data_IF_754761213982
#
_entry.id   IF_754761213982
#
_cell.length_a   1.000
_cell.length_b   1.000
_cell.length_c   1.000
_cell.angle_alpha   90.00
_cell.angle_beta   90.00
_cell.angle_gamma   90.00
#
_symmetry.space_group_name_H-M   'P 1'
#
loop_
_entity.id
_entity.type
_entity.pdbx_description
1 polymer ?
#
# COMPACT_ATOMS: atom_id res chain seq x y z
N UNK A 1 -6.58 -22.56 26.53
CA UNK A 1 -7.08 -21.75 25.24
C UNK A 1 -5.79 -22.43 24.09
N UNK A 2 -6.38 -22.55 22.77
CA UNK A 2 -5.52 -22.28 21.68
C UNK A 2 -4.61 -21.06 21.31
N UNK A 3 -3.43 -21.08 21.66
CA UNK A 3 -2.92 -19.71 21.14
C UNK A 3 -3.15 -18.78 19.73
N UNK A 4 -4.11 -17.68 19.70
CA UNK A 4 -4.70 -17.08 19.01
C UNK A 4 -2.91 -16.76 18.13
N UNK A 5 -3.07 -17.46 16.56
CA UNK A 5 -2.12 -17.23 15.56
C UNK A 5 -2.64 -16.32 14.13
N UNK A 6 -1.69 -15.65 13.79
CA UNK A 6 -2.34 -14.71 12.88
C UNK A 6 -2.32 -15.20 11.64
N UNK A 7 -2.83 -14.92 10.72
CA UNK A 7 -3.41 -15.54 9.53
C UNK A 7 -3.03 -14.50 8.71
N UNK A 8 -2.96 -14.93 7.32
CA UNK A 8 -2.84 -14.07 5.81
C UNK A 8 -3.40 -15.46 5.02
N UNK A 9 -3.95 -14.55 3.98
CA UNK A 9 -4.99 -15.34 2.53
C UNK A 9 -4.35 -13.68 1.44
N UNK A 10 -3.25 -14.40 0.53
CA UNK A 10 -3.00 -13.83 -0.23
C UNK A 10 -3.75 -13.94 -1.45
N UNK A 11 -4.54 -13.40 -2.18
CA UNK A 11 -5.26 -13.44 -3.37
C UNK A 11 -4.23 -12.58 -4.55
N UNK A 12 -3.83 -13.77 -5.60
CA UNK A 12 -3.17 -13.44 -6.30
C UNK A 12 -1.64 -13.47 -6.18
N UNK A 13 -1.43 -14.30 -6.80
CA UNK A 13 0.48 -14.75 -6.66
C UNK A 13 1.52 -14.48 -7.72
N UNK A 14 1.14 -13.36 -8.38
CA UNK A 14 1.77 -12.70 -9.10
C UNK A 14 3.00 -12.06 -8.75
N UNK A 15 4.08 -11.53 -9.20
CA UNK A 15 5.36 -11.25 -8.97
C UNK A 15 5.27 -10.49 -7.47
N UNK A 16 4.33 -9.41 -7.33
CA UNK A 16 4.21 -8.84 -6.15
C UNK A 16 3.61 -9.76 -4.88
N UNK A 17 2.83 -9.98 -5.43
CA UNK A 17 2.04 -11.11 -4.24
C UNK A 17 3.11 -12.33 -3.64
N UNK A 18 3.93 -12.94 -4.58
CA UNK A 18 5.02 -13.84 -4.10
C UNK A 18 6.50 -12.78 -3.31
N UNK A 19 6.64 -11.88 -3.63
CA UNK A 19 7.75 -10.62 -2.69
C UNK A 19 7.17 -10.40 -1.56
N UNK A 20 5.72 -10.04 -1.25
CA UNK A 20 5.18 -9.44 0.14
C UNK A 20 5.05 -11.01 0.87
N UNK A 21 4.72 -12.33 0.19
CA UNK A 21 4.61 -13.49 0.97
C UNK A 21 6.26 -14.25 1.17
N UNK A 22 7.24 -13.72 0.14
CA UNK A 22 8.72 -14.01 0.72
C UNK A 22 9.09 -13.57 1.75
N UNK A 23 9.35 -12.15 1.94
CA UNK A 23 9.37 -10.93 2.67
C UNK A 23 8.74 -11.23 4.17
N UNK A 24 6.75 -11.54 3.93
CA UNK A 24 7.01 -12.08 5.40
C UNK A 24 7.21 -13.18 5.83
N UNK A 25 8.10 -14.38 5.11
CA UNK A 25 8.47 -15.22 5.87
C UNK A 25 9.90 -15.29 6.20
N UNK A 26 10.51 -14.37 5.62
CA UNK A 26 11.91 -13.57 5.82
C UNK A 26 11.71 -12.91 7.56
N UNK A 27 10.29 -12.25 7.34
CA UNK A 27 10.79 -11.55 8.68
C UNK A 27 9.70 -11.93 9.42
N UNK A 28 9.30 -13.15 9.41
CA UNK A 28 8.52 -14.27 11.02
C UNK A 28 7.19 -13.60 11.05
N UNK A 29 6.30 -13.07 10.15
CA UNK A 29 5.28 -11.90 10.45
C UNK A 29 4.05 -12.18 10.95
N UNK A 30 3.64 -14.30 10.22
CA UNK A 30 2.72 -14.58 10.69
C UNK A 30 2.79 -16.39 10.45
N UNK A 31 1.81 -16.72 11.35
CA UNK A 31 1.95 -18.42 12.04
C UNK A 31 1.30 -18.70 10.02
N UNK A 32 0.63 -18.57 9.42
CA UNK A 32 -0.15 -19.30 8.57
C UNK A 32 -0.71 -18.26 7.46
N UNK A 33 -0.32 -18.51 5.88
CA UNK A 33 -0.48 -18.05 4.78
C UNK A 33 -1.26 -18.69 3.83
N UNK A 34 -1.83 -18.08 3.39
CA UNK A 34 -2.95 -19.05 2.35
C UNK A 34 -2.61 -18.25 0.93
N UNK A 35 -2.40 -19.27 -0.16
CA UNK A 35 -1.80 -18.43 -1.86
C UNK A 35 -3.56 -18.88 -2.64
N UNK A 36 -3.69 -18.24 -2.87
CA UNK A 36 -5.47 -17.99 -3.52
C UNK A 36 -5.07 -17.64 -5.18
N UNK A 37 -5.20 -18.10 -6.12
CA UNK A 37 -5.25 -17.27 -7.28
C UNK A 37 -6.16 -18.84 -8.11
N UNK A 38 -6.50 -17.98 -9.29
CA UNK A 38 -6.95 -18.40 -10.26
C UNK A 38 -6.24 -19.19 -11.04
N UNK A 39 -5.16 -19.86 -11.35
CA UNK A 39 -4.25 -20.39 -11.85
C UNK A 39 -3.80 -21.03 -10.35
N UNK A 40 -4.53 -21.93 -9.84
CA UNK A 40 -4.34 -23.01 -8.92
C UNK A 40 -2.87 -23.91 -9.14
N UNK A 41 -2.51 -24.44 -10.23
CA UNK A 41 -0.90 -25.18 -10.46
C UNK A 41 0.10 -23.97 -9.91
N UNK A 42 -0.07 -22.59 -10.44
CA UNK A 42 0.54 -21.46 -9.92
C UNK A 42 1.15 -21.48 -8.37
N UNK A 43 -0.20 -21.16 -7.74
CA UNK A 43 -0.41 -21.26 -6.13
C UNK A 43 0.07 -22.14 -5.24
N UNK A 44 -0.19 -23.51 -6.06
CA UNK A 44 0.85 -24.78 -5.08
C UNK A 44 1.99 -25.13 -5.94
N UNK A 45 2.63 -24.21 -7.00
CA UNK A 45 3.83 -24.41 -7.22
C UNK A 45 4.67 -23.12 -6.29
N UNK A 46 4.12 -21.70 -6.04
CA UNK A 46 4.43 -20.88 -5.36
C UNK A 46 4.47 -21.55 -3.28
N UNK A 47 3.63 -22.32 -3.23
CA UNK A 47 3.36 -22.97 -1.88
C UNK A 47 4.66 -23.71 -1.53
N UNK A 48 4.66 -24.62 -2.47
CA UNK A 48 5.98 -25.84 -2.58
C UNK A 48 6.99 -25.16 -2.22
N UNK A 49 7.40 -24.09 -3.36
CA UNK A 49 8.71 -23.60 -3.37
C UNK A 49 9.10 -22.62 -2.19
N UNK A 50 8.44 -21.75 -1.23
CA UNK A 50 8.30 -21.10 -0.27
C UNK A 50 8.39 -22.21 0.62
N UNK A 51 8.10 -23.16 0.95
CA UNK A 51 8.06 -24.12 2.26
C UNK A 51 9.14 -25.46 1.75
N UNK A 52 9.72 -25.34 0.69
CA UNK A 52 11.11 -26.04 0.55
C UNK A 52 12.08 -25.27 1.47
N UNK A 53 12.18 -24.01 1.94
CA UNK A 53 12.89 -23.24 1.89
C UNK A 53 13.19 -22.70 3.97
N UNK A 54 11.34 -23.49 3.90
CA UNK A 54 11.28 -22.80 5.50
C UNK A 54 12.20 -23.58 6.67
N UNK A 55 13.37 -24.40 6.47
CA UNK A 55 13.79 -24.78 7.39
C UNK A 55 15.10 -24.11 7.67
N UNK A 56 15.66 -23.00 6.58
CA UNK A 56 16.11 -21.88 6.97
C UNK A 56 15.39 -20.59 7.45
N UNK A 57 14.34 -20.16 7.70
CA UNK A 57 13.42 -19.29 7.89
C UNK A 57 13.63 -19.26 9.88
N UNK A 58 13.75 -17.57 10.12
CA UNK A 58 14.11 -17.02 11.07
C UNK A 58 12.67 -17.74 12.52
N UNK A 59 11.48 -18.20 11.75
CA UNK A 59 10.36 -18.40 12.16
C UNK A 59 9.62 -19.16 11.58
N UNK A 60 9.20 -20.08 11.90
CA UNK A 60 7.99 -20.99 11.03
C UNK A 60 6.60 -20.44 10.50
N UNK A 61 5.96 -20.73 9.55
CA UNK A 61 5.35 -20.12 8.59
C UNK A 61 4.48 -20.95 8.03
N UNK A 62 3.39 -21.43 8.24
CA UNK A 62 2.69 -22.46 7.33
C UNK A 62 2.28 -22.12 6.08
N UNK A 63 2.91 -22.26 5.23
CA UNK A 63 2.09 -21.75 3.64
C UNK A 63 1.50 -23.12 2.79
N UNK A 64 0.81 -22.50 2.59
CA UNK A 64 -0.11 -23.65 1.87
C UNK A 64 -1.12 -22.98 0.26
N UNK A 65 -1.29 -23.42 -0.68
CA UNK A 65 -2.12 -23.34 -1.78
C UNK A 65 -3.66 -23.47 -0.74
N UNK A 66 -4.59 -22.24 -1.45
CA UNK A 66 -6.35 -22.91 -0.83
C UNK A 66 -6.89 -22.11 -1.72
N UNK A 67 -8.75 -21.72 -1.27
CA UNK A 67 -9.71 -21.71 -1.72
C UNK A 67 -10.14 -20.40 -1.13
N UNK A 68 -11.36 -19.43 -2.03
CA UNK A 68 -12.03 -18.27 -0.91
C UNK A 68 -12.38 -18.91 -0.20
N UNK A 69 -13.25 -20.28 0.03
CA UNK A 69 -13.51 -21.00 1.41
C UNK A 69 -12.66 -20.75 2.55
N UNK A 70 -11.50 -20.82 2.50
CA UNK A 70 -10.53 -21.02 3.64
C UNK A 70 -10.18 -19.58 4.01
N UNK A 71 -10.97 -18.26 4.04
CA UNK A 71 -10.69 -17.04 4.69
C UNK A 71 -11.83 -16.91 4.98
N UNK A 72 -12.93 -17.77 6.08
CA UNK A 72 -13.45 -17.52 6.93
C UNK A 72 -12.85 -17.14 8.46
N UNK A 73 -11.51 -17.79 8.61
CA UNK A 73 -10.60 -17.85 9.50
C UNK A 73 -9.49 -16.89 9.79
N UNK A 74 -9.14 -16.32 8.61
CA UNK A 74 -8.22 -15.42 7.78
C UNK A 74 -8.49 -13.92 8.91
N UNK A 75 -6.97 -13.41 9.58
CA UNK A 75 -7.14 -12.15 9.65
C UNK A 75 -6.98 -11.06 8.77
N UNK A 76 -6.11 -11.46 8.16
CA UNK A 76 -6.06 -10.34 7.00
C UNK A 76 -5.97 -10.66 5.37
N UNK A 77 -6.65 -10.39 5.14
CA UNK A 77 -6.90 -10.99 3.17
C UNK A 77 -6.32 -9.80 2.71
N UNK A 78 -4.93 -10.28 1.93
CA UNK A 78 -4.01 -9.27 1.00
C UNK A 78 -4.72 -9.18 -0.44
N UNK A 79 -4.64 -8.67 -1.25
CA UNK A 79 -5.23 -8.51 -2.54
C UNK A 79 -3.88 -7.68 -3.25
N UNK A 80 -3.55 -8.67 -4.34
CA UNK A 80 -2.36 -8.58 -5.37
C UNK A 80 -2.96 -8.76 -6.98
N UNK A 81 -3.85 -9.83 -6.85
CA UNK A 81 -4.97 -9.96 -7.99
C UNK A 81 -5.20 -8.94 -8.17
N UNK A 82 -4.93 -9.16 -10.18
CA UNK A 82 -5.61 -8.07 -11.40
C UNK A 82 -5.02 -8.26 -12.31
N UNK A 83 -5.43 -7.77 -13.75
CA UNK A 83 -4.88 -7.50 -14.66
C UNK A 83 -4.48 -6.07 -15.26
N UNK A 84 -3.16 -6.38 -15.76
CA UNK A 84 -2.39 -5.75 -16.37
C UNK A 84 -3.38 -4.64 -17.19
N UNK A 85 -2.10 -3.45 -17.28
CA UNK A 85 -3.09 -2.87 -18.65
C UNK A 85 -2.39 -3.03 -19.74
N UNK A 86 -3.32 -2.82 -21.08
CA UNK A 86 -2.58 -3.49 -21.83
C UNK A 86 -1.81 -2.18 -23.06
N UNK A 87 -0.83 -2.69 -23.59
CA UNK A 87 -0.42 -1.43 -25.06
C UNK A 87 -1.46 -0.36 -25.37
N UNK A 88 -2.19 0.72 -25.41
CA UNK A 88 -3.14 0.87 -25.94
C UNK A 88 -4.61 1.08 -25.21
N UNK A 89 -4.69 0.53 -24.32
CA UNK A 89 -5.84 0.42 -23.18
C UNK A 89 -5.34 1.26 -22.63
N UNK A 90 -7.06 2.45 -22.40
CA UNK A 90 -7.05 3.55 -21.97
C UNK A 90 -7.21 3.57 -20.04
N UNK A 91 -6.69 4.13 -19.43
CA UNK A 91 -6.94 4.26 -17.76
C UNK A 91 -8.61 3.92 -17.16
N UNK A 92 -9.42 4.15 -18.12
CA UNK A 92 -11.20 4.08 -17.79
C UNK A 92 -10.80 2.99 -17.81
N UNK A 93 -10.82 1.99 -18.97
CA UNK A 93 -10.84 0.42 -19.29
C UNK A 93 -10.28 -0.44 -18.50
N UNK A 94 -9.30 -0.17 -17.90
CA UNK A 94 -8.32 -0.61 -16.90
C UNK A 94 -8.89 -0.76 -15.53
N UNK A 95 -9.55 0.35 -15.03
CA UNK A 95 -10.36 1.03 -14.11
C UNK A 95 -11.66 -0.16 -13.74
N UNK A 96 -12.54 -0.10 -15.08
CA UNK A 96 -13.99 -0.90 -15.17
C UNK A 96 -13.31 -2.54 -15.42
N UNK A 97 -12.67 -2.98 -15.68
CA UNK A 97 -12.03 -4.29 -15.88
C UNK A 97 -11.32 -4.68 -14.50
N UNK A 98 -10.92 -4.08 -13.76
CA UNK A 98 -10.30 -4.10 -12.15
C UNK A 98 -11.16 -4.21 -11.43
N UNK A 99 -12.34 -3.00 -11.52
CA UNK A 99 -12.92 -3.18 -10.66
C UNK A 99 -14.67 -3.90 -10.45
N UNK A 100 -14.19 -4.43 -11.70
CA UNK A 100 -15.43 -6.03 -11.67
C UNK A 100 -14.84 -7.36 -11.31
N UNK A 101 -13.32 -7.38 -11.47
CA UNK A 101 -12.82 -8.88 -10.76
C UNK A 101 -12.38 -8.55 -9.57
N UNK A 102 -12.53 -7.13 -9.16
CA UNK A 102 -12.34 -6.58 -7.62
C UNK A 102 -13.67 -7.32 -6.97
N UNK A 103 -14.98 -6.86 -7.70
CA UNK A 103 -16.29 -7.27 -6.57
C UNK A 103 -16.48 -8.75 -6.89
N UNK A 104 -16.05 -10.02 -7.92
CA UNK A 104 -16.11 -10.90 -7.86
C UNK A 104 -14.93 -11.74 -6.73
N UNK A 105 -13.86 -11.17 -6.66
CA UNK A 105 -12.84 -11.70 -5.67
C UNK A 105 -14.18 -11.18 -4.24
N UNK A 106 -13.83 -9.82 -3.70
CA UNK A 106 -14.94 -9.79 -2.53
C UNK A 106 -15.92 -10.62 -2.39
N UNK A 107 -16.73 -10.36 -3.51
CA UNK A 107 -17.87 -11.54 -3.23
C UNK A 107 -17.62 -13.28 -2.24
N UNK A 108 -16.70 -13.74 -3.26
CA UNK A 108 -16.51 -14.50 -2.98
C UNK A 108 -15.76 -14.72 -1.52
N UNK A 109 -15.23 -13.77 -0.84
CA UNK A 109 -14.37 -13.94 -0.05
C UNK A 109 -14.94 -13.54 1.34
N UNK A 110 -15.98 -12.76 0.93
CA UNK A 110 -17.57 -12.90 1.96
C UNK A 110 -18.35 -13.47 2.28
N UNK A 111 -18.44 -14.40 1.18
CA UNK A 111 -19.38 -15.26 1.46
C UNK A 111 -18.44 -16.92 1.97
N UNK A 112 -17.55 -17.25 2.50
CA UNK A 112 -16.72 -17.58 3.34
C UNK A 112 -16.90 -17.41 4.71
N UNK A 113 -17.62 -16.12 5.23
CA UNK A 113 -17.89 -15.73 6.35
C UNK A 113 -16.20 -14.60 7.03
N UNK A 114 -15.61 -14.35 5.72
CA UNK A 114 -14.46 -13.84 6.03
C UNK A 114 -15.00 -12.22 7.27
N UNK A 115 -14.39 -12.06 8.21
CA UNK A 115 -14.64 -10.73 9.05
C UNK A 115 -13.28 -10.67 10.07
N UNK A 116 -11.72 -10.33 8.88
CA UNK A 116 -10.66 -9.68 9.09
C UNK A 116 -10.49 -8.51 8.66
N UNK A 117 -9.02 -7.94 7.91
CA UNK A 117 -9.07 -6.82 7.24
C UNK A 117 -8.38 -6.93 5.81
N UNK A 118 -9.68 -6.13 4.84
CA UNK A 118 -8.49 -6.04 3.41
C UNK A 118 -7.20 -5.17 3.66
N UNK A 119 -6.25 -5.82 2.89
CA UNK A 119 -5.15 -5.03 2.48
C UNK A 119 -5.12 -5.05 1.03
N UNK A 120 -5.26 -4.17 -0.01
CA UNK A 120 -5.80 -3.82 -1.13
C UNK A 120 -4.11 -3.23 -1.77
N UNK A 121 -3.06 -3.74 -2.70
CA UNK A 121 -2.36 -3.59 -3.36
C UNK A 121 -2.61 -3.48 -5.00
N UNK A 122 -3.45 -3.68 -5.17
CA UNK A 122 -3.95 -4.17 -7.08
C UNK A 122 -4.38 -2.21 -7.73
N UNK A 123 -3.46 -2.14 -8.45
CA UNK A 123 -3.56 -0.20 -9.21
C UNK A 123 -5.40 -0.86 -9.83
N UNK A 124 -5.57 0.54 -9.65
CA UNK A 124 -5.52 2.01 -8.73
C UNK A 124 -6.12 1.54 -7.73
N UNK A 125 -4.92 1.61 -6.96
CA UNK A 125 -5.04 1.22 -4.98
C UNK A 125 -6.41 2.19 -4.32
N UNK A 126 -6.34 3.51 -4.76
CA UNK A 126 -7.63 3.76 -4.17
C UNK A 126 -8.53 3.68 -4.36
N UNK A 127 -9.10 3.26 -5.41
CA UNK A 127 -10.26 3.42 -6.05
C UNK A 127 -10.52 1.98 -6.10
N UNK A 128 -9.76 1.23 -6.25
CA UNK A 128 -9.76 -0.34 -6.01
C UNK A 128 -10.15 -0.75 -4.27
N UNK A 129 -9.33 0.17 -3.56
CA UNK A 129 -9.81 0.14 -2.06
C UNK A 129 -10.88 0.47 -1.27
N UNK A 130 -11.58 1.34 -2.38
CA UNK A 130 -13.07 1.92 -2.22
C UNK A 130 -14.07 1.48 -2.87
N UNK A 131 -13.59 0.58 -3.56
CA UNK A 131 -14.78 -0.86 -4.49
C UNK A 131 -14.64 -1.75 -3.39
N UNK A 132 -13.72 -2.34 -2.99
CA UNK A 132 -13.18 -3.28 -1.67
C UNK A 132 -14.65 -2.86 -0.69
N UNK A 133 -14.33 -1.87 0.07
CA UNK A 133 -15.15 -1.07 0.95
C UNK A 133 -16.85 -0.83 0.89
N UNK A 134 -17.44 -0.31 -0.47
CA UNK A 134 -18.84 -0.75 -1.19
C UNK A 134 -19.06 -2.37 -1.53
N UNK A 135 -18.16 -2.86 -1.52
CA UNK A 135 -18.65 -4.26 -1.62
C UNK A 135 -18.56 -5.63 -0.70
N UNK A 136 -17.81 -5.15 0.18
CA UNK A 136 -17.75 -6.26 1.28
C UNK A 136 -19.05 -5.73 2.81
N UNK A 137 -18.68 -4.01 2.56
CA UNK A 137 -20.04 -3.65 3.24
C UNK A 137 -19.18 -4.11 4.76
N UNK A 138 -17.93 -4.12 5.03
CA UNK A 138 -17.09 -4.38 6.42
C UNK A 138 -17.15 -2.48 7.05
N UNK A 139 -16.74 -2.15 8.48
CA UNK A 139 -15.96 -1.01 8.77
C UNK A 139 -15.21 -0.61 8.05
N UNK A 140 -15.25 0.72 7.53
CA UNK A 140 -13.55 1.68 6.76
C UNK A 140 -12.82 1.08 7.38
N UNK A 141 -12.71 1.39 8.64
CA UNK A 141 -11.47 1.17 9.39
C UNK A 141 -10.71 -0.29 8.90
N UNK A 142 -11.31 -0.96 8.22
CA UNK A 142 -10.60 -2.74 8.05
C UNK A 142 -10.86 -3.20 6.59
N UNK A 143 -10.94 -1.94 5.82
CA UNK A 143 -10.35 -1.60 4.51
C UNK A 143 -9.70 -0.71 4.13
N UNK A 144 -8.16 -1.08 3.47
CA UNK A 144 -6.83 -0.15 3.54
C UNK A 144 -5.89 -0.46 2.40
N UNK A 145 -6.27 0.73 1.65
CA UNK A 145 -4.74 0.02 0.59
C UNK A 145 -3.87 0.63 0.77
N UNK A 146 -2.46 -0.03 0.04
CA UNK A 146 -1.07 -0.08 0.15
C UNK A 146 -0.41 1.30 0.15
N UNK A 147 -1.98 2.43 -0.94
CA UNK A 147 -1.54 3.33 -0.99
C UNK A 147 -0.34 4.45 -1.58
N UNK A 148 0.30 5.67 -1.23
CA UNK A 148 1.35 6.47 -0.93
C UNK A 148 2.33 5.54 -0.56
N UNK A 149 2.20 4.48 0.21
CA UNK A 149 3.46 4.04 1.72
C UNK A 149 4.72 3.65 0.74
N UNK A 150 4.93 3.28 -0.40
CA UNK A 150 6.47 2.96 -1.02
C UNK A 150 6.63 4.48 -1.93
N UNK A 151 6.19 5.28 -2.66
CA UNK A 151 6.25 6.64 -2.70
C UNK A 151 7.26 7.00 -1.53
N UNK A 152 7.03 7.16 -0.67
CA UNK A 152 7.05 7.58 1.30
C UNK A 152 8.38 7.14 1.10
N UNK A 153 8.34 5.70 1.18
CA UNK A 153 10.06 5.22 1.42
C UNK A 153 11.21 5.19 0.63
N UNK A 154 10.39 5.62 -0.64
CA UNK A 154 11.57 5.84 -1.78
C UNK A 154 11.57 7.65 -1.67
N UNK A 155 10.83 8.08 -1.09
CA UNK A 155 11.16 9.51 -0.95
C UNK A 155 12.08 9.74 0.21
N UNK A 156 11.92 9.17 1.08
CA UNK A 156 12.63 9.47 2.81
C UNK A 156 14.22 8.40 1.81
N UNK A 157 14.28 7.35 1.22
CA UNK A 157 15.37 7.13 0.58
C UNK A 157 15.98 8.04 -0.05
N UNK A 158 15.99 8.46 -1.31
CA UNK A 158 16.25 9.49 -2.01
C UNK A 158 16.92 10.43 -0.99
N UNK A 159 16.07 11.51 -0.20
CA UNK A 159 16.22 12.49 0.92
C UNK A 159 17.50 12.44 1.72
N UNK A 160 17.98 10.45 2.30
CA UNK A 160 18.82 10.28 2.77
C UNK A 160 20.01 9.91 1.67
N UNK A 161 19.51 9.87 0.80
CA UNK A 161 20.91 9.66 -0.62
C UNK A 161 21.06 11.48 -0.25
N UNK A 162 20.86 12.02 -0.27
CA UNK A 162 20.87 13.69 -0.77
C UNK A 162 21.46 14.63 0.52
N UNK A 163 21.47 14.03 1.55
CA UNK A 163 21.85 14.61 2.73
C UNK A 163 22.22 13.35 3.62
N UNK A 164 22.97 12.19 3.34
CA UNK A 164 23.87 11.29 3.04
C UNK A 164 23.77 10.65 4.94
N UNK A 165 22.35 10.58 4.74
CA UNK A 165 21.59 10.24 5.90
C UNK A 165 21.17 8.59 5.65
N UNK A 166 21.12 7.90 7.25
CA UNK A 166 20.40 6.55 6.85
C UNK A 166 18.43 6.57 6.42
N UNK A 167 17.81 6.92 6.02
CA UNK A 167 16.19 7.01 5.23
C UNK A 167 15.51 7.00 6.65
N UNK A 168 16.27 5.73 7.86
CA UNK A 168 15.24 5.69 8.93
C UNK A 168 14.93 7.45 9.53
N UNK A 169 16.21 8.12 9.56
CA UNK A 169 16.21 9.16 9.77
C UNK A 169 15.27 10.75 9.54
N UNK A 170 14.74 10.18 8.20
CA UNK A 170 14.22 11.31 7.33
C UNK A 170 12.51 10.63 7.93
N UNK A 171 11.92 11.98 8.04
CA UNK A 171 10.72 11.99 7.89
C UNK A 171 10.20 12.52 7.28
N UNK A 172 9.51 12.77 6.36
CA UNK A 172 9.09 12.91 5.25
C UNK A 172 7.54 12.27 4.59
N UNK A 173 7.15 12.43 3.96
CA UNK A 173 5.31 11.56 3.60
C UNK A 173 5.14 12.73 2.39
N UNK A 174 4.47 11.33 1.03
CA UNK A 174 3.98 11.58 -0.32
C UNK A 174 2.68 11.23 0.69
N UNK A 175 1.54 11.90 -0.15
CA UNK A 175 -0.11 11.95 0.22
C UNK A 175 -0.45 12.31 -1.21
N UNK A 176 -1.42 12.12 -1.30
CA UNK A 176 -2.86 11.88 -2.26
C UNK A 176 -3.20 10.54 -2.76
N UNK A 177 -3.71 10.46 -4.02
CA UNK A 177 -3.66 9.26 -5.19
C UNK A 177 -2.34 8.49 -5.24
N UNK A 178 -2.04 7.28 -4.95
CA UNK A 178 -1.45 6.94 -5.76
C UNK A 178 -1.42 7.08 -6.92
N UNK A 179 -0.65 7.69 -7.67
CA UNK A 179 0.09 8.38 -9.40
C UNK A 179 0.29 9.49 -9.44
N UNK A 180 -0.15 10.22 -10.33
CA UNK A 180 0.07 11.34 -11.22
C UNK A 180 -0.07 12.38 -10.36
N UNK A 181 -0.77 12.40 -9.31
CA UNK A 181 -1.48 13.41 -9.11
C UNK A 181 -1.17 13.76 -7.15
N UNK A 182 0.21 12.79 -7.14
CA UNK A 182 0.44 12.76 -5.54
C UNK A 182 1.62 13.77 -5.41
N UNK A 183 1.72 14.40 -4.32
CA UNK A 183 2.25 15.19 -3.74
C UNK A 183 3.17 14.63 -2.83
N UNK A 184 4.85 15.70 -2.18
CA UNK A 184 5.20 16.34 -1.29
C UNK A 184 4.86 16.83 -0.14
N UNK A 185 4.68 16.48 1.00
CA UNK A 185 4.34 17.45 2.17
C UNK A 185 5.82 17.93 2.62
N UNK A 186 5.85 19.09 2.30
CA UNK A 186 7.56 19.51 2.26
C UNK A 186 7.77 20.30 3.40
N UNK A 187 6.55 20.67 3.30
CA UNK A 187 6.03 21.92 5.21
C UNK A 187 6.18 21.08 6.10
N UNK A 188 6.37 19.83 6.31
CA UNK A 188 6.53 19.06 7.40
C UNK A 188 7.39 18.06 7.73
N UNK A 189 8.24 18.12 6.04
CA UNK A 189 9.24 17.10 6.12
C UNK A 189 10.24 17.80 7.58
N UNK A 190 11.00 16.52 7.73
CA UNK A 190 12.02 16.58 8.94
C UNK A 190 13.25 15.51 8.94
N UNK A 191 14.53 16.37 9.47
CA UNK A 191 15.56 15.42 9.25
C UNK A 191 15.79 15.00 10.56
N UNK A 192 15.58 13.85 11.24
CA UNK A 192 15.80 13.51 12.62
C UNK A 192 14.84 14.52 13.33
N UNK A 193 15.18 15.57 14.68
CA UNK A 193 14.32 16.52 15.32
C UNK A 193 14.08 17.94 14.45
N UNK A 194 14.99 17.84 13.24
CA UNK A 194 15.29 19.09 12.79
C UNK A 194 14.22 19.75 11.70
N UNK A 195 13.47 20.71 11.68
CA UNK A 195 12.93 20.94 10.34
C UNK A 195 13.43 21.27 9.16
N UNK A 196 12.93 20.50 8.07
CA UNK A 196 13.84 20.22 6.66
C UNK A 196 13.92 22.33 6.39
N UNK A 197 13.29 22.65 6.53
CA UNK A 197 13.32 24.31 5.72
C UNK A 197 14.64 25.32 6.95
N UNK A 198 14.76 24.32 8.17
CA UNK A 198 16.13 24.79 9.18
C UNK A 198 17.47 24.09 8.25
N UNK A 199 17.14 23.39 8.24
CA UNK A 199 18.12 22.51 7.27
C UNK A 199 18.75 23.48 6.44
N UNK A 200 17.79 23.50 5.53
CA UNK A 200 18.47 23.85 4.14
C UNK A 200 18.85 25.69 4.27
N UNK A 201 18.18 26.32 5.29
CA UNK A 201 18.61 27.62 5.51
C UNK A 201 19.77 27.68 6.62
N UNK A 202 20.17 26.41 7.02
CA UNK A 202 21.83 26.62 7.44
C UNK A 202 22.89 25.79 6.28
N UNK A 203 22.56 25.15 4.95
CA UNK A 203 22.81 24.48 4.10
C UNK A 203 23.41 26.02 3.58
N UNK A 204 22.42 26.88 3.09
CA UNK A 204 22.40 28.03 2.56
C UNK A 204 23.04 27.57 0.91
N UNK A 205 22.82 26.13 0.80
CA UNK A 205 22.82 26.26 -0.96
C UNK A 205 21.68 26.34 -2.04
N UNK A 206 21.99 27.13 -2.65
CA UNK A 206 21.35 27.90 -4.13
C UNK A 206 20.73 26.33 -4.57
N UNK A 207 21.28 25.22 -5.05
CA UNK A 207 21.24 24.07 -5.80
C UNK A 207 20.28 23.40 -4.55
N UNK A 208 19.57 23.34 -3.60
CA UNK A 208 19.26 22.42 -2.65
C UNK A 208 17.57 22.59 -3.42
N UNK A 209 16.72 23.42 -3.72
CA UNK A 209 15.34 23.66 -4.56
C UNK A 209 15.25 22.90 -5.50
N UNK A 210 16.29 23.24 -6.39
CA UNK A 210 16.16 22.59 -8.04
C UNK A 210 16.43 20.69 -7.46
N UNK A 211 17.22 20.61 -6.94
CA UNK A 211 18.13 19.22 -6.13
C UNK A 211 16.70 18.40 -5.57
N UNK A 212 15.69 19.14 -4.33
CA UNK A 212 14.54 18.80 -4.41
C UNK A 212 13.58 18.62 -5.28
N UNK A 213 12.95 19.26 -5.96
CA UNK A 213 12.08 19.44 -7.15
C UNK A 213 12.72 18.26 -7.50
N UNK A 214 13.95 17.80 -8.10
CA UNK A 214 13.99 16.44 -8.95
C UNK A 214 14.38 15.53 -8.38
N UNK A 215 14.47 15.05 -7.02
CA UNK A 215 13.94 14.26 -5.71
C UNK A 215 12.79 13.54 -5.86
N UNK A 216 11.39 14.85 -5.73
CA UNK A 216 10.24 14.44 -5.99
C UNK A 216 9.74 13.94 -7.12
N UNK A 217 10.23 14.62 -8.72
CA UNK A 217 10.16 13.78 -9.60
C UNK A 217 10.42 12.60 -9.79
N UNK A 218 11.61 12.07 -9.59
CA UNK A 218 12.44 10.60 -9.14
C UNK A 218 11.40 9.60 -8.96
N UNK A 219 10.64 10.35 -7.55
CA UNK A 219 10.21 9.13 -6.83
C UNK A 219 8.64 8.95 -7.63
N UNK A 220 8.35 9.71 -8.30
CA UNK A 220 7.02 9.68 -8.77
C UNK A 220 7.13 8.83 -10.14
N UNK A 221 8.40 8.79 -10.80
CA UNK A 221 8.45 8.03 -12.09
C UNK A 221 9.49 7.07 -11.70
N UNK A 222 9.93 6.87 -10.44
CA UNK A 222 10.71 5.34 -10.42
C UNK A 222 10.03 3.86 -10.65
N UNK A 223 8.72 4.32 -11.02
CA UNK A 223 8.10 2.82 -11.07
C UNK A 223 8.60 2.35 -12.54
N UNK A 224 8.40 3.73 -13.71
CA UNK A 224 8.52 3.58 -15.09
C UNK A 224 10.01 3.52 -15.16
N UNK A 225 11.11 4.00 -14.43
CA UNK A 225 12.23 3.78 -14.73
C UNK A 225 12.41 2.02 -14.26
N UNK A 226 12.44 1.66 -12.81
CA UNK A 226 11.90 -0.03 -12.82
C UNK A 226 11.64 -0.85 -13.74
N UNK A 227 10.57 -0.54 -14.35
CA UNK A 227 10.43 -1.05 -15.21
C UNK A 227 10.72 -1.16 -16.44
N UNK A 228 11.17 0.28 -17.07
CA UNK A 228 11.94 -0.02 -18.16
C UNK A 228 13.00 -1.12 -18.04
N UNK A 229 13.75 -1.28 -16.85
CA UNK A 229 15.45 -1.64 -16.31
C UNK A 229 14.96 -3.20 -16.44
N UNK A 230 13.91 -3.87 -15.87
CA UNK A 230 13.38 -5.37 -15.26
C UNK A 230 12.01 -5.57 -15.51
N UNK A 231 11.27 -5.22 -16.33
CA UNK A 231 10.21 -5.21 -17.01
C UNK A 231 9.19 -5.34 -16.34
N UNK A 232 9.09 -4.81 -14.64
CA UNK A 232 7.79 -4.99 -13.56
C UNK A 232 9.15 -4.51 -12.12
N UNK A 233 7.94 -3.87 -11.44
CA UNK A 233 8.59 -3.19 -10.14
C UNK A 233 7.79 -4.38 -8.92
N UNK A 234 8.12 -4.67 -7.83
CA UNK A 234 7.36 -5.63 -6.96
C UNK A 234 8.09 -5.46 -5.69
N UNK A 235 9.40 -5.90 -5.65
CA UNK A 235 10.18 -5.58 -4.18
C UNK A 235 10.01 -5.31 -3.15
N UNK A 236 9.68 -3.54 -3.41
CA UNK A 236 9.44 -2.49 -3.03
C UNK A 236 7.95 -2.47 -2.15
N UNK A 237 7.40 -2.63 -3.37
CA UNK A 237 5.63 -2.94 -2.89
C UNK A 237 5.40 -4.17 -1.78
N UNK A 238 6.26 -5.48 -2.10
CA UNK A 238 6.42 -6.50 -1.31
C UNK A 238 6.83 -6.09 0.05
N UNK A 239 7.79 -5.42 0.26
CA UNK A 239 8.13 -4.80 1.61
C UNK A 239 7.05 -3.64 2.39
N UNK A 240 6.89 -3.02 1.18
CA UNK A 240 5.29 -2.03 2.12
C UNK A 240 4.75 -2.64 2.62
N UNK A 241 3.73 -3.68 1.57
CA UNK A 241 2.61 -4.56 1.92
C UNK A 241 3.15 -5.31 3.21
N UNK A 242 4.07 -6.06 3.71
CA UNK A 242 4.63 -6.88 4.82
C UNK A 242 4.93 -5.56 6.07
N UNK A 243 5.15 -4.35 5.68
CA UNK A 243 5.06 -3.51 6.79
C UNK A 243 4.13 -2.71 7.58
N UNK A 244 2.58 -2.96 6.20
CA UNK A 244 1.77 -2.58 6.58
C UNK A 244 0.88 -3.82 7.63
N UNK A 245 1.07 -5.04 7.06
CA UNK A 245 0.46 -5.92 7.98
C UNK A 245 1.84 -6.49 9.27
N UNK A 246 2.65 -5.81 9.27
CA UNK A 246 3.30 -5.72 10.67
C UNK A 246 2.48 -4.84 11.28
N UNK A 247 2.15 -3.89 11.16
CA UNK A 247 1.56 -2.62 11.73
C UNK A 247 0.41 -3.15 12.37
N UNK A 248 -0.93 -3.85 11.56
CA UNK A 248 -1.79 -4.94 12.27
C UNK A 248 -1.79 -5.82 12.88
N UNK A 249 -0.80 -6.48 12.86
CA UNK A 249 -0.30 -8.02 13.48
C UNK A 249 -0.12 -7.78 15.25
N UNK A 250 1.02 -6.35 14.88
CA UNK A 250 1.48 -6.15 16.21
C UNK A 250 1.39 -5.17 17.01
N UNK A 251 -0.08 -4.91 16.43
CA UNK A 251 -0.90 -3.71 16.65
C UNK A 251 0.24 -2.38 16.99
N UNK A 252 0.77 -2.05 16.00
CA UNK A 252 1.68 -0.79 16.35
C UNK A 252 1.22 0.44 17.02
N UNK A 253 0.53 1.13 16.27
CA UNK A 253 -0.69 2.19 15.84
C UNK A 253 0.72 3.07 15.66
N UNK A 254 1.28 2.19 14.25
CA UNK A 254 2.07 3.07 13.41
C UNK A 254 1.66 4.07 12.58
N UNK A 255 1.77 5.25 11.85
CA UNK A 255 1.89 6.47 10.97
C UNK A 255 2.14 5.91 9.89
N UNK A 256 1.23 5.27 9.13
CA UNK A 256 1.31 5.15 7.53
C UNK A 256 0.56 5.99 6.25
N UNK A 257 1.06 6.26 5.11
CA UNK A 257 0.41 6.57 4.41
C UNK A 257 -0.03 5.99 3.71
N UNK A 258 -0.90 5.25 4.29
CA UNK A 258 -2.35 3.87 3.82
C UNK A 258 -3.34 4.93 2.93
N UNK A 259 -4.12 4.36 2.11
CA UNK A 259 -5.23 4.84 1.00
C UNK A 259 -6.75 4.45 2.54
N UNK A 260 -7.16 5.53 2.98
CA UNK A 260 -8.09 5.17 3.88
C UNK A 260 -8.91 6.02 3.45
N UNK A 261 -10.69 5.70 3.64
CA UNK A 261 -11.56 7.04 3.43
C UNK A 261 -11.42 8.25 4.32
N UNK A 262 -11.61 9.23 3.51
CA UNK A 262 -11.85 10.49 4.34
C UNK A 262 -13.03 11.02 4.16
N UNK A 263 -13.30 11.46 6.00
CA UNK A 263 -14.57 11.76 6.80
C UNK A 263 -14.48 13.07 7.05
N UNK A 264 -14.55 14.39 6.29
CA UNK A 264 -14.23 15.38 6.28
C UNK A 264 -12.58 16.16 6.68
N UNK A 265 -11.52 15.23 6.78
CA UNK A 265 -10.21 15.59 6.70
C UNK A 265 -10.13 16.56 5.71
N UNK A 266 -9.49 17.45 6.04
CA UNK A 266 -8.81 18.39 4.82
C UNK A 266 -10.26 18.85 4.20
N UNK A 267 -11.46 18.76 4.67
CA UNK A 267 -12.75 19.58 3.75
C UNK A 267 -13.03 18.37 3.02
N UNK A 268 -12.20 17.24 2.96
CA UNK A 268 -12.69 15.91 1.85
C UNK A 268 -13.51 14.75 2.48
N UNK A 269 -14.52 14.46 1.61
CA UNK A 269 -15.46 13.47 2.02
C UNK A 269 -15.65 12.40 1.29
N UNK A 270 -15.88 10.88 1.40
CA UNK A 270 -16.69 10.21 0.57
C UNK A 270 -15.38 8.96 -0.69
N UNK A 271 -14.13 9.47 -0.39
CA UNK A 271 -12.97 8.91 -0.81
C UNK A 271 -12.18 8.31 -0.15
N UNK A 272 -11.87 7.29 -0.65
CA UNK A 272 -10.35 6.85 -0.60
C UNK A 272 -9.39 7.66 -1.39
N UNK A 273 -8.01 7.66 -0.31
CA UNK A 273 -6.97 8.85 -0.65
C UNK A 273 -6.01 8.27 0.41
N UNK A 274 -4.53 8.68 -0.50
CA UNK A 274 -3.32 7.84 0.50
C UNK A 274 -3.34 9.55 1.73
N UNK A 275 -3.39 8.84 2.88
CA UNK A 275 -2.93 10.66 3.76
C UNK A 275 -2.49 9.79 5.18
N UNK A 276 -1.34 9.85 5.94
CA UNK A 276 -1.48 9.89 7.03
C UNK A 276 -2.32 9.27 8.22
N UNK A 277 -1.86 7.88 8.41
CA UNK A 277 -3.13 7.59 9.17
C UNK A 277 -2.87 6.47 10.43
N UNK A 278 -3.06 6.10 11.43
CA UNK A 278 -2.56 5.13 12.54
C UNK A 278 -3.07 3.83 12.14
N UNK A 279 -2.22 2.70 11.75
CA UNK A 279 -2.71 1.58 11.99
C UNK A 279 -2.08 0.52 12.67
N UNK A 280 -3.40 -0.38 13.07
CA UNK A 280 -3.20 -1.34 14.53
C UNK A 280 -4.05 -2.18 14.13
N UNK A 281 -3.88 -3.07 15.10
CA UNK A 281 -4.97 -4.97 14.86
C UNK A 281 -6.56 -4.23 14.69
N UNK A 282 -6.98 -3.20 14.74
CA UNK A 282 -8.50 -3.13 14.24
C UNK A 282 -8.24 -2.52 12.99
N UNK A 283 -7.16 -2.11 12.14
CA UNK A 283 -6.99 -1.49 10.84
C UNK A 283 -6.56 0.21 11.17
N UNK A 284 -7.62 0.65 10.44
CA UNK A 284 -6.73 2.32 10.20
C UNK A 284 -7.95 3.45 11.69
N UNK A 285 -6.93 3.34 13.04
CA UNK A 285 -8.04 3.63 14.33
C UNK A 285 -8.34 5.29 14.18
N UNK A 286 -7.13 6.17 12.96
CA UNK A 286 -7.97 7.37 13.02
C UNK A 286 -6.87 8.18 11.40
N UNK A 287 -7.20 8.95 11.25
CA UNK A 287 -6.22 10.01 9.85
C UNK A 287 -6.15 10.88 10.37
N UNK A 288 -4.63 10.79 10.51
CA UNK A 288 -4.21 12.25 10.79
C UNK A 288 -4.36 13.67 10.33
N UNK A 289 -4.72 14.23 10.68
CA UNK A 289 -4.61 15.41 9.76
C UNK A 289 -3.56 16.34 9.95
N UNK A 290 -2.74 16.94 9.61
CA UNK A 290 -1.73 17.30 9.63
C UNK A 290 -1.42 19.04 8.44
N UNK A 291 -0.78 19.85 9.48
CA UNK A 291 -0.91 20.93 8.78
C UNK A 291 -0.32 21.61 7.17
N UNK A 292 -1.34 21.48 6.13
CA UNK A 292 -0.46 21.73 4.76
C UNK A 292 -0.54 23.34 4.72
N UNK A 293 0.72 23.45 4.02
CA UNK A 293 0.68 25.22 3.11
C UNK A 293 -0.35 24.84 2.35
N UNK A 294 -0.56 26.37 1.55
CA UNK A 294 -1.16 26.58 0.40
C UNK A 294 -1.24 25.48 -1.51
N UNK A 295 0.11 25.44 -1.16
CA UNK A 295 0.01 25.02 -2.60
C UNK A 295 -0.14 23.52 -1.65
N UNK A 296 0.35 22.75 -0.88
CA UNK A 296 0.01 21.64 -0.72
C UNK A 296 -1.40 20.75 -0.89
N UNK A 297 -1.99 22.11 0.05
CA UNK A 297 -3.95 22.24 -0.23
C UNK A 297 -4.24 22.37 -1.79
N UNK A 298 -3.93 23.15 -2.28
CA UNK A 298 -4.52 22.85 -3.85
C UNK A 298 -3.88 21.81 -4.64
N UNK A 299 -2.79 21.09 -4.45
CA UNK A 299 -2.39 19.56 -4.58
C UNK A 299 -3.20 18.99 -4.12
N UNK A 300 -3.85 18.71 -2.97
CA UNK A 300 -4.94 17.66 -2.14
C UNK A 300 -6.15 17.53 -3.08
N UNK A 301 -6.58 19.44 -3.15
CA UNK A 301 -7.72 19.38 -3.96
C UNK A 301 -7.95 18.78 -5.19
N UNK A 302 -6.57 18.94 -6.09
CA UNK A 302 -6.60 18.33 -7.40
C UNK A 302 -6.72 16.91 -6.96
N UNK A 303 -6.17 16.17 -6.42
CA UNK A 303 -5.88 14.63 -6.08
C UNK A 303 -7.26 14.22 -6.17
N UNK A 304 -7.99 14.90 -5.17
CA UNK A 304 -9.30 14.62 -4.62
C UNK A 304 -10.18 14.63 -6.04
N UNK A 305 -10.40 15.77 -6.06
CA UNK A 305 -10.63 16.08 -7.53
C UNK A 305 -10.40 14.68 -8.64
N UNK A 306 -9.29 14.35 -9.12
CA UNK A 306 -8.77 13.14 -9.43
C UNK A 306 -9.65 11.75 -9.09
N UNK A 307 -9.19 11.67 -7.89
CA UNK A 307 -10.16 10.19 -6.88
C UNK A 307 -11.69 10.17 -7.64
N UNK A 308 -12.46 11.72 -7.22
CA UNK A 308 -13.72 11.99 -7.41
C UNK A 308 -14.28 11.46 -8.45
N UNK A 309 -13.35 11.66 -9.94
CA UNK A 309 -14.07 11.34 -10.97
C UNK A 309 -13.78 10.22 -11.86
N UNK A 310 -12.85 9.27 -10.83
CA UNK A 310 -12.16 8.01 -11.26
C UNK A 310 -13.54 6.92 -10.80
N UNK A 311 -13.99 7.73 -9.16
CA UNK A 311 -15.26 7.57 -8.76
C UNK A 311 -16.44 6.77 -9.30
N UNK A 312 -16.66 8.00 -10.42
CA UNK A 312 -17.92 8.21 -10.75
C UNK A 312 -18.07 7.74 -12.24
N UNK A 313 -17.00 7.49 -12.16
CA UNK A 313 -16.74 6.31 -13.73
C UNK A 313 -17.19 4.82 -13.11
N UNK A 314 -16.58 4.56 -11.91
CA UNK A 314 -17.24 2.76 -11.36
C UNK A 314 -18.53 3.02 -10.34
N UNK A 315 -18.90 4.36 -10.44
CA UNK A 315 -20.59 3.96 -9.91
C UNK A 315 -21.16 5.34 -9.97
#
# INVERSE_FOLDING_TARGET
MKNKINRVALIGTGAVGCSYAYSMINQGVAEEMILIDINEKRAEGEAMDMQHGMAFATSPTRVTSGSYEDCGNVDVVVITAGVPQKPGETRLELIDKNAKVMKGIVSEIMKSGFNGIFLVATNPVDILTYVVWKESGLPKERVIGSGTTLDTARFRYMLGEYFGLDPRNIHAAIIGEHGDSEFPVWSQASIGIERLCKVLERRNNPEDKEQLDKIFENVRDAAYHIIDRKGATYYGIGMCLTRITKAIFHDENSILTVSCLMEGHYGESDLYISTPAIVNRGGVREVIEIELDSKERDALENSAKVMRDMISKVY
#
